data_IF_746267349835
#
_entry.id   IF_746267349835
#
_cell.length_a   1.000
_cell.length_b   1.000
_cell.length_c   1.000
_cell.angle_alpha   90.00
_cell.angle_beta   90.00
_cell.angle_gamma   90.00
#
_symmetry.space_group_name_H-M   'P 1'
#
loop_
_entity.id
_entity.type
_entity.pdbx_description
1 polymer ?
#
# COMPACT_ATOMS: atom_id res chain seq x y z
N UNK A 1 -7.73 18.20 32.70
CA UNK A 1 -7.71 18.24 31.14
C UNK A 1 -7.19 16.97 30.90
N UNK A 2 -7.56 15.81 30.25
CA UNK A 2 -7.75 14.98 29.53
C UNK A 2 -6.93 14.75 28.08
N UNK A 3 -5.14 14.23 28.60
CA UNK A 3 -4.97 14.48 27.54
C UNK A 3 -5.23 12.70 26.42
N UNK A 4 -5.85 12.96 25.59
CA UNK A 4 -5.82 12.40 24.49
C UNK A 4 -4.77 11.85 23.95
N UNK A 5 -4.58 10.51 23.64
CA UNK A 5 -3.26 10.25 23.46
C UNK A 5 -3.17 10.37 22.16
N UNK A 6 -1.75 10.43 21.34
CA UNK A 6 -2.11 10.99 19.94
C UNK A 6 -2.49 9.78 19.01
N UNK A 7 -3.53 10.40 17.76
CA UNK A 7 -4.30 8.93 17.13
C UNK A 7 -3.74 8.24 16.49
N UNK A 8 -3.88 6.84 16.31
CA UNK A 8 -2.87 6.42 16.02
C UNK A 8 -2.98 6.28 14.58
N UNK A 9 -1.80 6.14 13.75
CA UNK A 9 -1.91 6.57 12.19
C UNK A 9 -2.70 5.50 11.49
N UNK A 10 -2.94 3.92 11.84
CA UNK A 10 -4.44 3.63 11.06
C UNK A 10 -5.48 3.91 11.54
N UNK A 11 -5.59 4.45 11.65
CA UNK A 11 -6.79 4.90 13.08
C UNK A 11 -7.31 6.18 11.68
N UNK A 12 -6.08 6.97 11.49
CA UNK A 12 -6.44 8.32 10.43
C UNK A 12 -6.44 8.03 8.77
N UNK A 13 -5.92 6.83 8.79
CA UNK A 13 -6.19 6.36 7.04
C UNK A 13 -7.96 5.53 7.14
N UNK A 14 -8.01 5.17 8.30
CA UNK A 14 -9.47 4.58 8.09
C UNK A 14 -10.68 5.81 8.35
N UNK A 15 -10.09 6.96 8.59
CA UNK A 15 -11.15 7.77 9.02
C UNK A 15 -11.35 8.32 7.03
N UNK A 16 -10.06 8.55 7.19
CA UNK A 16 -10.11 9.22 5.82
C UNK A 16 -10.31 8.27 4.10
N UNK A 17 -10.73 7.02 4.42
CA UNK A 17 -11.47 6.12 3.63
C UNK A 17 -12.68 6.29 3.71
N UNK A 18 -13.19 6.17 5.34
CA UNK A 18 -14.73 6.24 5.49
C UNK A 18 -15.42 7.85 4.72
N UNK A 19 -14.04 8.79 5.13
CA UNK A 19 -14.82 10.23 4.78
C UNK A 19 -15.18 9.87 3.05
N UNK A 20 -13.87 9.32 2.37
CA UNK A 20 -14.19 9.10 0.45
C UNK A 20 -15.35 8.31 0.54
N UNK A 21 -15.54 7.65 1.28
CA UNK A 21 -16.72 6.45 0.64
C UNK A 21 -17.94 7.23 0.92
N UNK A 22 -18.04 7.59 2.10
CA UNK A 22 -19.16 8.32 2.83
C UNK A 22 -19.53 9.27 1.71
N UNK A 23 -18.49 10.26 1.45
CA UNK A 23 -18.74 11.42 0.09
C UNK A 23 -19.04 10.59 -1.58
N UNK A 24 -18.42 9.66 -1.92
CA UNK A 24 -19.14 8.95 -2.78
C UNK A 24 -20.52 8.49 -2.81
N UNK A 25 -21.06 8.01 -1.50
CA UNK A 25 -22.11 7.16 -1.81
C UNK A 25 -23.12 8.26 -1.87
N UNK A 26 -23.06 9.59 -1.40
CA UNK A 26 -23.85 10.55 -1.18
C UNK A 26 -23.81 10.98 -2.38
N UNK A 27 -22.92 11.67 -3.26
CA UNK A 27 -22.81 12.22 -4.58
C UNK A 27 -23.80 10.90 -5.84
N UNK A 28 -23.33 9.74 -5.44
CA UNK A 28 -23.88 8.59 -6.35
C UNK A 28 -25.43 8.43 -6.48
N UNK A 29 -26.13 9.16 -4.80
CA UNK A 29 -27.40 9.34 -4.61
C UNK A 29 -27.77 10.54 -4.95
N UNK A 30 -26.45 11.59 -5.74
CA UNK A 30 -27.60 12.77 -6.07
C UNK A 30 -27.82 13.50 -5.04
N UNK A 31 -27.25 13.48 -3.48
CA UNK A 31 -27.28 14.22 -2.32
C UNK A 31 -26.30 15.14 -2.22
N UNK A 32 -27.12 16.22 -1.48
CA UNK A 32 -26.25 17.61 -1.09
C UNK A 32 -25.68 17.59 0.22
N UNK A 33 -24.74 17.76 0.93
CA UNK A 33 -24.41 17.28 2.31
C UNK A 33 -25.47 17.49 3.70
N UNK A 34 -26.31 18.41 3.24
CA UNK A 34 -27.30 19.26 4.23
C UNK A 34 -28.20 17.62 3.82
N UNK A 35 -28.52 17.06 2.78
CA UNK A 35 -29.87 16.62 2.93
C UNK A 35 -29.18 14.74 3.36
N UNK A 36 -27.74 14.36 3.24
CA UNK A 36 -27.45 13.55 4.01
C UNK A 36 -27.42 13.92 5.73
N UNK A 37 -26.76 14.78 6.03
CA UNK A 37 -27.35 15.30 7.28
C UNK A 37 -28.69 15.03 7.90
N UNK A 38 -29.12 15.36 7.24
CA UNK A 38 -30.53 15.52 7.67
C UNK A 38 -30.78 14.50 7.49
N UNK A 39 -31.06 13.31 6.44
CA UNK A 39 -31.90 11.67 6.40
C UNK A 39 -30.52 11.25 7.63
N UNK A 40 -29.64 11.22 7.83
CA UNK A 40 -28.74 10.57 8.99
C UNK A 40 -28.85 10.99 10.16
N UNK A 41 -30.04 11.96 10.50
CA UNK A 41 -30.03 12.74 11.54
C UNK A 41 -28.66 13.46 12.53
N UNK A 42 -27.31 13.80 11.74
CA UNK A 42 -26.38 14.05 11.73
C UNK A 42 -26.01 15.81 11.96
N UNK A 43 -25.39 16.08 12.80
CA UNK A 43 -25.22 17.49 12.43
C UNK A 43 -25.17 18.06 10.74
N UNK A 44 -25.06 18.90 10.28
CA UNK A 44 -24.35 19.48 8.97
C UNK A 44 -22.86 19.58 8.76
N UNK A 45 -22.12 20.35 10.71
CA UNK A 45 -20.74 20.78 10.39
C UNK A 45 -20.20 19.28 10.91
N UNK A 46 -20.67 18.61 11.37
CA UNK A 46 -20.35 17.26 11.67
C UNK A 46 -19.89 16.45 10.11
N UNK A 47 -21.15 16.13 9.78
CA UNK A 47 -20.96 15.59 8.07
C UNK A 47 -19.42 16.44 7.02
N UNK A 48 -19.64 17.70 7.30
CA UNK A 48 -18.72 18.48 6.59
C UNK A 48 -17.08 18.24 7.04
N UNK A 49 -17.17 18.30 8.21
CA UNK A 49 -15.87 18.00 8.87
C UNK A 49 -15.29 16.44 8.86
N UNK A 50 -16.46 15.31 8.81
CA UNK A 50 -16.37 13.84 8.32
C UNK A 50 -15.92 13.93 6.84
N UNK A 51 -16.39 14.98 5.97
CA UNK A 51 -15.94 14.61 4.50
C UNK A 51 -14.34 15.31 4.20
N UNK A 52 -14.32 16.48 4.74
CA UNK A 52 -12.88 17.51 4.75
C UNK A 52 -11.95 16.20 5.22
N UNK A 53 -11.84 15.06 4.73
CA UNK A 53 -10.57 14.51 5.01
C UNK A 53 -10.40 13.65 6.43
N UNK A 54 -11.80 13.39 6.96
CA UNK A 54 -11.79 11.97 7.70
C UNK A 54 -10.76 13.34 9.43
N UNK A 55 -11.33 14.87 9.46
CA UNK A 55 -11.19 15.39 10.39
C UNK A 55 -11.35 15.13 12.10
N UNK A 56 -12.58 14.28 11.81
CA UNK A 56 -13.45 13.38 13.02
C UNK A 56 -12.70 12.45 13.01
N UNK A 57 -13.06 11.38 13.86
CA UNK A 57 -12.91 10.05 14.02
C UNK A 57 -14.71 9.98 14.41
N UNK A 58 -15.61 9.73 13.54
CA UNK A 58 -16.64 9.49 14.29
C UNK A 58 -16.99 8.35 15.12
N UNK A 59 -18.13 8.82 15.82
CA UNK A 59 -18.36 7.32 16.39
C UNK A 59 -19.17 6.17 16.11
N UNK A 60 -18.81 5.15 16.58
CA UNK A 60 -19.84 3.92 16.30
C UNK A 60 -21.17 3.98 15.53
N UNK A 61 -21.41 5.01 16.63
CA UNK A 61 -23.08 5.29 16.54
C UNK A 61 -23.67 6.17 14.90
N UNK A 62 -22.62 7.19 15.09
CA UNK A 62 -22.39 8.32 13.90
C UNK A 62 -21.92 7.42 12.69
N UNK A 63 -21.24 6.27 12.11
CA UNK A 63 -21.14 5.36 11.31
C UNK A 63 -22.20 4.73 10.79
N UNK A 64 -23.10 4.39 11.88
CA UNK A 64 -24.13 3.19 11.81
C UNK A 64 -25.65 3.93 11.38
N UNK A 65 -25.84 4.99 11.67
CA UNK A 65 -27.00 6.37 11.39
C UNK A 65 -26.56 6.71 9.64
N UNK A 66 -24.99 6.62 9.31
CA UNK A 66 -24.73 7.05 8.08
C UNK A 66 -24.74 6.00 7.25
N UNK A 67 -24.45 4.61 7.25
CA UNK A 67 -25.15 3.67 6.85
C UNK A 67 -26.37 3.47 6.17
N UNK A 68 -27.34 3.79 7.14
CA UNK A 68 -28.29 3.15 6.90
C UNK A 68 -28.95 4.34 6.54
N UNK A 69 -29.01 5.57 6.33
CA UNK A 69 -29.39 6.69 5.77
C UNK A 69 -28.91 6.69 4.40
N UNK A 70 -27.38 6.13 4.19
CA UNK A 70 -27.34 5.74 2.45
C UNK A 70 -27.65 4.30 2.03
N UNK A 71 -28.56 3.53 2.63
CA UNK A 71 -28.69 2.62 2.20
C UNK A 71 -28.12 1.08 1.95
N UNK A 72 -26.76 1.58 2.69
CA UNK A 72 -25.68 0.57 2.55
C UNK A 72 -25.69 -0.13 3.95
N UNK A 73 -24.48 -1.38 3.89
CA UNK A 73 -24.04 -2.42 4.54
C UNK A 73 -23.28 -0.96 5.40
N UNK A 74 -22.91 -1.40 6.71
CA UNK A 74 -21.44 -1.16 7.32
C UNK A 74 -19.98 -1.66 6.62
N UNK A 75 -20.22 -3.15 6.02
CA UNK A 75 -19.04 -3.72 5.16
C UNK A 75 -19.22 -2.68 3.95
N UNK A 76 -19.91 -2.44 3.19
CA UNK A 76 -19.81 -1.38 2.14
C UNK A 76 -19.61 -0.01 2.26
N UNK A 77 -20.08 0.54 3.34
CA UNK A 77 -18.80 2.04 4.08
C UNK A 77 -18.13 1.62 4.33
N UNK A 78 -17.49 0.43 5.03
CA UNK A 78 -15.69 0.58 4.89
C UNK A 78 -15.09 -0.18 3.59
N UNK A 79 -15.66 -0.79 2.96
CA UNK A 79 -15.20 -1.00 1.46
C UNK A 79 -15.67 0.12 0.57
N UNK A 80 -14.27 0.82 0.03
CA UNK A 80 -14.14 1.36 -1.37
C UNK A 80 -14.94 0.01 -2.13
N UNK A 81 -15.81 0.66 -3.10
CA UNK A 81 -15.93 -0.49 -4.20
C UNK A 81 -14.90 -0.50 -4.95
N UNK A 82 -14.02 -1.30 -4.89
CA UNK A 82 -12.60 -1.74 -5.42
C UNK A 82 -13.41 -1.64 -7.07
N UNK A 83 -12.88 -0.53 -7.66
CA UNK A 83 -13.15 0.11 -9.13
C UNK A 83 -12.44 -0.88 -9.68
N UNK A 84 -12.22 -2.05 -10.37
CA UNK A 84 -11.91 -3.10 -10.49
C UNK A 84 -10.56 -2.76 -11.33
N UNK A 85 -9.37 -2.46 -10.46
CA UNK A 85 -8.07 -2.04 -10.68
C UNK A 85 -7.06 -3.66 -10.94
N UNK A 86 -7.46 -3.91 -12.10
CA UNK A 86 -6.39 -5.29 -12.21
C UNK A 86 -5.22 -5.60 -11.29
N UNK A 87 -5.15 -6.50 -10.79
CA UNK A 87 -3.90 -7.20 -9.84
C UNK A 87 -3.22 -7.50 -10.26
N UNK A 88 -1.95 -6.23 -9.57
CA UNK A 88 -0.66 -7.15 -10.54
C UNK A 88 0.70 -6.68 -9.40
N UNK A 89 1.77 -6.50 -10.43
CA UNK A 89 3.03 -6.43 -10.01
C UNK A 89 3.65 -5.00 -10.34
N UNK A 90 4.22 -4.37 -9.53
CA UNK A 90 5.02 -2.65 -10.23
C UNK A 90 6.38 -3.04 -9.69
N UNK A 91 7.71 -3.15 -10.44
CA UNK A 91 8.94 -2.50 -10.05
C UNK A 91 9.38 -1.42 -9.72
N UNK A 92 9.64 -1.21 -8.10
CA UNK A 92 9.86 -0.47 -7.83
C UNK A 92 11.00 -0.20 -7.00
N UNK A 93 12.39 0.70 -7.80
CA UNK A 93 13.60 0.88 -7.63
C UNK A 93 13.56 2.06 -6.98
N UNK A 94 13.74 2.71 -5.46
CA UNK A 94 13.98 4.17 -5.30
C UNK A 94 15.31 4.92 -5.50
N UNK A 95 16.13 4.23 -6.09
CA UNK A 95 17.28 5.25 -6.19
C UNK A 95 17.31 6.10 -7.40
N UNK A 96 17.63 7.21 -7.02
CA UNK A 96 17.68 8.92 -7.74
C UNK A 96 15.60 9.06 -7.17
N UNK A 97 15.46 8.98 -6.63
CA UNK A 97 13.89 8.99 -6.19
C UNK A 97 14.19 9.64 -4.92
N UNK A 98 13.56 10.34 -4.30
CA UNK A 98 13.20 11.38 -3.50
C UNK A 98 12.17 10.47 -2.22
N UNK A 99 11.49 11.44 -1.01
CA UNK A 99 10.39 10.36 -0.58
C UNK A 99 8.86 10.29 -1.07
N UNK A 100 9.23 11.70 -1.42
CA UNK A 100 7.44 12.48 -1.90
C UNK A 100 7.60 12.19 -3.51
N UNK A 101 8.42 12.10 -3.84
CA UNK A 101 8.23 11.90 -5.47
C UNK A 101 8.19 10.48 -5.79
N UNK A 102 8.73 9.56 -4.79
CA UNK A 102 8.66 8.01 -4.78
C UNK A 102 6.72 7.44 -4.35
N UNK A 103 6.43 8.78 -3.32
CA UNK A 103 5.02 7.85 -3.07
C UNK A 103 3.71 8.97 -4.22
N UNK A 104 4.16 9.41 -4.74
CA UNK A 104 3.89 10.43 -5.68
C UNK A 104 3.24 9.51 -6.70
N UNK A 105 4.51 8.54 -7.39
CA UNK A 105 4.61 7.48 -8.56
C UNK A 105 3.94 6.77 -7.93
N UNK A 106 3.61 6.12 -6.69
CA UNK A 106 2.47 5.03 -6.26
C UNK A 106 1.44 5.49 -5.82
N UNK A 107 0.79 6.33 -5.83
CA UNK A 107 -0.52 7.16 -5.52
C UNK A 107 -1.01 6.77 -7.43
N UNK A 108 -0.05 7.47 -8.10
CA UNK A 108 -0.57 7.95 -9.53
C UNK A 108 -0.79 6.23 -9.95
N UNK A 109 0.58 5.12 -9.50
CA UNK A 109 0.09 3.59 -10.25
C UNK A 109 -1.25 3.28 -9.41
N UNK A 110 -1.62 3.47 -8.43
CA UNK A 110 -2.78 3.12 -7.68
C UNK A 110 -2.48 1.97 -6.79
N UNK A 111 -1.57 1.77 -6.23
CA UNK A 111 -0.75 1.11 -5.31
C UNK A 111 -1.11 0.70 -4.05
N UNK A 112 -1.69 -0.44 -4.01
CA UNK A 112 -2.55 -0.61 -2.91
C UNK A 112 -0.85 -0.98 -1.48
N UNK A 113 -0.26 -1.83 -1.95
CA UNK A 113 0.67 -2.49 -1.10
C UNK A 113 2.35 -2.01 -1.54
N UNK A 114 2.81 -2.05 -0.75
CA UNK A 114 4.26 -1.79 -1.08
C UNK A 114 5.06 -3.29 -0.41
N UNK A 115 5.75 -4.07 -1.14
CA UNK A 115 6.45 -5.35 -0.58
C UNK A 115 7.66 -4.86 -0.48
N UNK A 116 8.50 -4.61 0.68
CA UNK A 116 9.55 -4.79 0.75
C UNK A 116 10.69 -5.33 0.63
N UNK A 117 11.50 -5.90 -0.14
CA UNK A 117 12.09 -6.97 -0.39
C UNK A 117 13.90 -6.96 -0.19
N UNK A 118 13.94 -5.91 0.73
CA UNK A 118 15.43 -5.60 1.11
C UNK A 118 15.63 -6.73 2.40
N UNK A 119 16.63 -7.77 2.37
CA UNK A 119 16.85 -8.15 3.57
C UNK A 119 17.06 -7.26 4.81
N UNK A 120 17.85 -5.81 4.45
CA UNK A 120 17.48 -4.96 5.84
C UNK A 120 17.29 -3.36 5.56
N UNK A 121 16.00 -3.27 5.54
CA UNK A 121 15.20 -2.41 5.34
C UNK A 121 15.91 -0.41 5.94
N UNK A 122 17.58 -0.69 6.05
CA UNK A 122 18.05 0.42 6.45
C UNK A 122 18.33 1.12 4.85
N UNK A 123 18.24 2.38 5.02
CA UNK A 123 18.32 3.01 3.63
C UNK A 123 19.67 4.48 4.66
N UNK A 124 20.82 5.56 3.94
CA UNK A 124 21.06 6.66 4.20
C UNK A 124 20.31 7.75 3.09
N UNK A 125 19.26 7.10 2.13
CA UNK A 125 18.35 7.92 1.54
C UNK A 125 17.41 8.46 2.84
N UNK A 126 17.25 9.58 2.68
CA UNK A 126 16.25 10.42 3.43
C UNK A 126 14.80 9.97 3.24
N UNK A 127 13.85 9.31 4.11
CA UNK A 127 12.40 8.98 4.03
C UNK A 127 12.18 7.14 3.79
N UNK A 128 13.99 6.57 3.21
CA UNK A 128 13.37 5.05 3.33
C UNK A 128 14.06 4.18 4.19
N UNK A 129 13.98 5.05 5.41
CA UNK A 129 14.26 3.85 6.62
C UNK A 129 12.94 3.10 6.55
N UNK A 130 13.38 1.64 7.02
CA UNK A 130 11.99 1.20 7.31
C UNK A 130 10.71 2.26 8.08
N UNK A 131 10.99 2.85 9.55
CA UNK A 131 10.27 3.23 9.91
C UNK A 131 9.43 4.19 9.52
N UNK A 132 10.47 5.31 8.49
CA UNK A 132 9.98 6.38 7.91
C UNK A 132 9.13 6.45 6.75
N UNK A 133 9.73 5.09 6.04
CA UNK A 133 8.91 4.40 4.49
C UNK A 133 7.67 4.17 5.36
N UNK A 134 7.43 3.58 6.13
CA UNK A 134 6.00 2.91 6.40
C UNK A 134 4.93 3.84 7.56
N UNK A 135 5.84 5.17 7.47
CA UNK A 135 5.08 6.50 8.10
C UNK A 135 4.54 6.88 6.89
N UNK A 136 4.97 7.34 6.21
CA UNK A 136 5.11 8.09 4.81
C UNK A 136 3.76 7.24 3.73
N UNK A 137 4.08 5.63 3.29
CA UNK A 137 2.71 5.19 2.76
C UNK A 137 1.85 4.98 3.82
N UNK A 138 1.73 5.10 4.97
CA UNK A 138 0.32 5.24 5.86
C UNK A 138 -0.18 6.23 5.59
N UNK A 139 0.10 7.65 5.83
CA UNK A 139 -0.45 8.79 5.29
C UNK A 139 -0.99 8.20 3.99
N UNK A 140 -0.43 8.18 2.84
CA UNK A 140 -0.93 7.92 1.25
C UNK A 140 -2.07 6.43 1.52
N UNK A 141 -2.56 6.09 2.42
CA UNK A 141 -2.91 4.66 2.49
C UNK A 141 -2.76 3.19 1.81
N UNK A 142 -0.76 3.23 1.62
CA UNK A 142 -0.17 2.38 0.99
C UNK A 142 -0.28 0.93 2.38
N UNK A 143 -0.51 -0.11 1.82
CA UNK A 143 -0.15 -0.81 2.93
C UNK A 143 1.43 -1.13 2.79
N UNK A 144 2.51 -1.59 3.99
CA UNK A 144 3.77 -1.83 3.87
C UNK A 144 3.59 -3.22 4.51
N UNK A 145 4.46 -4.40 3.70
CA UNK A 145 4.85 -5.29 3.90
C UNK A 145 6.36 -5.54 3.94
N UNK A 146 7.15 -6.26 5.03
CA UNK A 146 8.39 -6.82 4.56
C UNK A 146 8.78 -7.98 4.75
N UNK A 147 8.77 -8.74 3.69
CA UNK A 147 9.52 -9.61 3.40
C UNK A 147 10.67 -9.83 3.13
N UNK A 148 11.11 -9.99 4.44
CA UNK A 148 12.79 -10.41 4.89
C UNK A 148 13.71 -11.48 3.71
N UNK A 149 12.47 -12.60 3.45
CA UNK A 149 13.40 -14.13 3.30
C UNK A 149 13.57 -13.79 1.81
N UNK A 150 12.65 -12.37 1.35
CA UNK A 150 13.09 -12.25 -0.49
C UNK A 150 14.39 -11.01 -0.82
N UNK A 151 14.97 -10.95 0.57
CA UNK A 151 16.45 -10.17 0.20
C UNK A 151 17.18 -10.52 0.34
N UNK A 152 18.05 -9.80 -0.99
CA UNK A 152 19.51 -10.17 -1.47
C UNK A 152 20.64 -10.65 -0.25
N UNK A 153 21.11 -11.49 0.13
CA UNK A 153 21.75 -11.43 1.35
C UNK A 153 23.32 -10.76 1.05
N UNK A 154 24.15 -10.76 1.90
CA UNK A 154 25.50 -9.66 1.80
C UNK A 154 26.17 -10.24 1.25
N UNK A 155 26.24 -11.28 0.82
CA UNK A 155 27.73 -12.39 0.34
C UNK A 155 27.01 -12.78 -0.99
N UNK A 156 26.01 -12.30 -1.16
CA UNK A 156 25.42 -12.02 -2.97
C UNK A 156 25.70 -10.63 -3.58
N UNK A 157 25.93 -9.74 -3.15
CA UNK A 157 26.31 -8.42 -3.39
C UNK A 157 26.61 -8.16 -4.19
N UNK A 158 28.08 -8.86 -4.14
CA UNK A 158 29.08 -8.31 -5.45
C UNK A 158 28.81 -8.76 -6.54
N UNK A 159 28.35 -9.88 -6.80
CA UNK A 159 27.90 -9.92 -8.27
C UNK A 159 27.08 -9.06 -9.40
N UNK A 160 26.04 -8.65 -8.68
CA UNK A 160 25.41 -7.07 -9.02
C UNK A 160 26.09 -6.00 -9.30
N UNK A 161 27.18 -5.36 -8.42
CA UNK A 161 27.68 -4.46 -8.87
C UNK A 161 29.00 -5.04 -9.63
N UNK A 162 29.54 -5.92 -9.58
CA UNK A 162 30.75 -6.49 -10.70
C UNK A 162 30.42 -6.48 -12.31
N UNK A 163 29.02 -6.66 -12.71
CA UNK A 163 28.26 -6.81 -13.45
C UNK A 163 28.12 -8.68 -13.63
N UNK A 164 28.44 -9.48 -13.13
CA UNK A 164 28.31 -10.92 -12.81
C UNK A 164 26.54 -11.26 -12.48
N UNK A 165 25.77 -10.45 -13.23
CA UNK A 165 24.16 -10.51 -12.74
C UNK A 165 23.94 -11.95 -13.30
N UNK A 166 24.37 -12.70 -13.73
CA UNK A 166 24.07 -13.50 -14.12
C UNK A 166 24.22 -14.95 -13.02
N UNK A 167 25.58 -14.98 -12.39
CA UNK A 167 25.85 -15.45 -11.21
C UNK A 167 25.19 -15.02 -9.94
N UNK A 168 25.09 -13.80 -10.10
CA UNK A 168 24.18 -13.07 -8.76
C UNK A 168 22.42 -13.57 -8.66
N UNK A 169 21.92 -13.92 -10.07
CA UNK A 169 20.66 -14.17 -10.02
C UNK A 169 20.80 -15.58 -9.73
N UNK A 170 21.55 -16.79 -10.15
CA UNK A 170 21.55 -18.02 -10.23
C UNK A 170 21.73 -18.23 -8.63
N UNK A 171 22.76 -17.40 -7.84
CA UNK A 171 23.07 -17.86 -6.60
C UNK A 171 21.64 -17.10 -5.79
N UNK A 172 20.92 -16.57 -5.85
CA UNK A 172 19.63 -15.89 -5.71
C UNK A 172 18.28 -16.86 -5.54
N UNK A 173 18.56 -17.35 -7.02
CA UNK A 173 17.25 -18.35 -6.98
C UNK A 173 17.19 -19.62 -5.78
N UNK A 174 18.90 -19.70 -5.53
CA UNK A 174 18.87 -20.88 -4.39
C UNK A 174 18.49 -20.24 -3.21
N UNK A 175 18.50 -19.35 -2.83
CA UNK A 175 18.10 -18.29 -1.65
C UNK A 175 15.94 -18.62 -1.74
N UNK A 176 15.73 -18.46 -2.96
CA UNK A 176 14.27 -18.58 -3.16
C UNK A 176 13.81 -20.01 -3.16
N UNK A 177 14.93 -21.27 -2.71
CA UNK A 177 14.56 -22.30 -2.08
C UNK A 177 14.19 -22.64 -1.14
N UNK A 178 14.48 -21.80 0.30
CA UNK A 178 14.52 -22.02 1.45
C UNK A 178 12.72 -21.88 1.67
N UNK A 179 11.96 -22.35 2.87
CA UNK A 179 10.69 -22.42 3.56
C UNK A 179 10.19 -21.52 3.66
N UNK A 180 11.29 -20.52 4.06
CA UNK A 180 10.51 -19.10 4.43
C UNK A 180 10.96 -18.32 3.09
N UNK A 181 11.68 -18.38 2.38
CA UNK A 181 11.18 -17.58 1.01
C UNK A 181 9.93 -18.14 0.30
N UNK A 182 9.76 -19.27 0.10
CA UNK A 182 8.56 -19.73 -0.86
C UNK A 182 7.40 -19.46 0.30
N UNK A 183 7.36 -19.65 1.63
CA UNK A 183 6.18 -18.54 2.83
C UNK A 183 5.96 -16.81 2.26
N UNK A 184 6.92 -16.34 2.19
CA UNK A 184 7.21 -14.76 1.44
C UNK A 184 6.84 -15.06 0.26
N UNK A 185 6.95 -15.69 -0.99
CA UNK A 185 6.31 -15.75 -1.92
C UNK A 185 4.82 -15.76 -2.23
N UNK A 186 4.97 -17.05 -1.34
CA UNK A 186 3.12 -17.05 -1.43
C UNK A 186 2.12 -16.10 -0.84
N UNK A 187 3.02 -15.23 0.17
CA UNK A 187 2.62 -13.75 0.37
C UNK A 187 2.43 -12.87 -0.46
N UNK A 188 3.70 -13.02 -1.28
CA UNK A 188 3.22 -11.58 -2.09
C UNK A 188 2.77 -12.10 -3.67
N UNK A 189 2.61 -13.78 -3.40
CA UNK A 189 1.61 -13.80 -4.81
C UNK A 189 0.01 -13.71 -4.17
N UNK A 190 -0.31 -13.72 -3.20
CA UNK A 190 -1.95 -13.39 -2.81
C UNK A 190 -1.99 -11.99 -2.89
N UNK A 191 -1.17 -11.22 -2.34
CA UNK A 191 -0.97 -9.65 -2.28
C UNK A 191 -1.44 -9.67 -3.96
N UNK A 192 -0.33 -9.84 -4.82
CA UNK A 192 -0.63 -9.44 -6.57
C UNK A 192 -2.11 -10.04 -7.32
N UNK A 193 -2.49 -11.14 -6.08
CA UNK A 193 -3.81 -11.68 -6.82
C UNK A 193 -4.96 -10.73 -6.33
N UNK A 194 -5.05 -9.75 -5.31
CA UNK A 194 -6.02 -9.26 -4.89
C UNK A 194 -5.93 -7.79 -5.01
N UNK A 195 -4.63 -7.56 -4.98
CA UNK A 195 -3.90 -6.05 -5.54
C UNK A 195 -3.00 -5.51 -6.29
N UNK A 196 -2.78 -3.84 -6.49
CA UNK A 196 -1.17 -3.88 -7.08
C UNK A 196 -0.43 -3.50 -6.31
N UNK A 197 0.40 -4.08 -6.15
CA UNK A 197 1.85 -4.40 -5.52
C UNK A 197 3.18 -3.93 -5.83
N UNK A 198 3.37 -2.97 -5.17
CA UNK A 198 5.37 -2.44 -5.77
C UNK A 198 6.05 -3.14 -4.84
N UNK A 199 6.80 -4.01 -5.80
CA UNK A 199 8.00 -4.83 -5.30
C UNK A 199 9.44 -3.88 -4.85
N UNK A 200 9.53 -3.40 -3.58
CA UNK A 200 10.77 -2.77 -3.71
C UNK A 200 11.93 -2.90 -3.46
N UNK A 201 12.41 -2.47 -3.65
CA UNK A 201 14.12 -2.24 -3.46
C UNK A 201 15.51 -1.06 -3.82
N UNK A 202 16.14 -1.22 -3.37
CA UNK A 202 17.03 -0.06 -3.37
C UNK A 202 17.40 0.68 -5.05
N UNK A 203 17.86 -0.49 -5.71
CA UNK A 203 18.63 -0.38 -7.57
C UNK A 203 17.12 0.10 -8.39
N UNK A 204 17.48 1.10 -8.78
CA UNK A 204 15.94 1.23 -9.67
C UNK A 204 16.17 0.84 -10.83
N UNK A 205 17.33 -0.04 -11.23
CA UNK A 205 17.06 -0.98 -13.33
C UNK A 205 16.66 -1.97 -12.04
N UNK A 206 15.96 -2.69 -12.68
CA UNK A 206 15.87 -4.38 -12.45
C UNK A 206 16.15 -5.34 -12.95
N UNK A 207 17.00 -4.95 -13.97
CA UNK A 207 18.13 -6.09 -14.85
C UNK A 207 19.41 -6.51 -13.79
N UNK A 208 19.67 -5.12 -13.11
CA UNK A 208 20.74 -4.77 -12.12
C UNK A 208 20.60 -5.50 -11.04
N UNK A 209 19.22 -6.37 -10.53
CA UNK A 209 18.55 -6.58 -9.25
C UNK A 209 18.42 -7.78 -9.23
N UNK A 210 18.75 -8.26 -7.76
CA UNK A 210 17.51 -9.89 -7.20
C UNK A 210 16.03 -9.43 -7.35
N UNK A 211 15.57 -8.03 -7.35
CA UNK A 211 13.88 -7.69 -7.66
C UNK A 211 13.85 -8.79 -9.13
N UNK A 212 14.26 -8.72 -9.89
CA UNK A 212 13.74 -9.81 -10.97
C UNK A 212 13.40 -10.95 -10.68
N UNK A 213 14.76 -11.38 -9.85
CA UNK A 213 14.37 -12.87 -9.68
C UNK A 213 13.00 -13.09 -9.03
N UNK A 214 12.84 -12.41 -7.59
CA UNK A 214 11.70 -12.20 -7.63
C UNK A 214 10.37 -12.11 -8.39
N UNK A 215 10.53 -11.04 -9.23
CA UNK A 215 9.14 -11.02 -9.98
C UNK A 215 8.57 -12.03 -10.78
N UNK A 216 9.52 -12.56 -11.36
CA UNK A 216 10.01 -14.08 -12.55
C UNK A 216 9.34 -15.20 -11.88
N UNK A 217 9.97 -15.16 -10.52
CA UNK A 217 9.36 -16.27 -9.29
C UNK A 217 8.05 -16.45 -9.29
N UNK A 218 7.54 -15.22 -9.02
CA UNK A 218 5.62 -14.85 -8.55
C UNK A 218 4.86 -15.20 -9.61
N UNK A 219 5.81 -14.19 -10.64
CA UNK A 219 4.88 -14.80 -12.33
C UNK A 219 4.33 -16.26 -12.74
N UNK A 220 5.58 -17.23 -12.28
CA UNK A 220 5.65 -18.28 -12.29
C UNK A 220 4.05 -19.53 -11.22
N UNK A 221 3.93 -18.63 -10.11
CA UNK A 221 2.86 -18.77 -9.16
C UNK A 221 1.48 -17.94 -9.42
N UNK A 222 1.39 -17.31 -10.17
CA UNK A 222 0.37 -16.49 -11.13
C UNK A 222 0.83 -15.00 -11.62
N UNK A 223 -0.43 -15.74 -12.89
CA UNK A 223 -0.28 -14.73 -14.13
C UNK A 223 -0.77 -13.29 -13.89
N UNK A 224 0.31 -12.65 -13.46
CA UNK A 224 -0.29 -11.14 -13.40
C UNK A 224 0.53 -10.57 -14.64
N UNK A 225 0.08 -9.52 -14.96
CA UNK A 225 0.90 -7.93 -15.77
C UNK A 225 2.18 -7.58 -14.31
N UNK A 226 3.29 -7.18 -14.87
CA UNK A 226 4.36 -6.83 -14.42
C UNK A 226 4.93 -5.57 -15.20
N UNK A 227 4.95 -4.50 -14.43
CA UNK A 227 5.22 -3.22 -14.82
C UNK A 227 6.07 -2.18 -13.77
N UNK A 228 7.14 -1.57 -14.71
CA UNK A 228 8.13 -0.61 -14.01
C UNK A 228 7.24 0.43 -13.25
N UNK A 229 7.13 0.99 -12.31
CA UNK A 229 7.10 1.99 -11.92
C UNK A 229 7.40 3.59 -12.21
N UNK A 230 6.81 4.17 -12.58
CA UNK A 230 7.08 5.81 -13.22
C UNK A 230 7.87 6.03 -12.70
#
# INVERSE_FOLDING_TARGET
MSSHPPANPRDHARAHALARRVRALREEHGWSRERLAKEAGVGTGTLARLESEGAIQPGFFTVGVLAEALGVSLDALFHESTSKCVPGLWSAGYEGRDIDSFVASLLESRIDVVADVRLTPISRKPGFSKTRLGLALAEASIAYDHLRSLGNPKDNRAPFWDGRVVEGRARFRSVLRSDEARSDLDRLAEHAGRSRVAVLCFERDEERCHRQVVLEAVRKRLSVPVTPLA
#
